data_IF_140782169338
#
_entry.id   IF_140782169338
#
_cell.length_a   1.000
_cell.length_b   1.000
_cell.length_c   1.000
_cell.angle_alpha   90.00
_cell.angle_beta   90.00
_cell.angle_gamma   90.00
#
_symmetry.space_group_name_H-M   'P 1'
#
loop_
_entity.id
_entity.type
_entity.pdbx_description
1 polymer ?
#
# COMPACT_ATOMS: atom_id res chain seq x y z
N UNK A 1 -48.15 -61.58 37.45
CA UNK A 1 -47.20 -60.59 38.55
C UNK A 1 -46.77 -59.22 37.29
N UNK A 2 -47.71 -58.32 36.77
CA UNK A 2 -46.89 -57.02 36.25
C UNK A 2 -46.51 -56.07 36.86
N UNK A 3 -44.90 -56.03 36.79
CA UNK A 3 -43.92 -55.22 37.68
C UNK A 3 -44.26 -53.51 36.58
N UNK A 4 -45.38 -52.60 37.75
CA UNK A 4 -44.95 -51.15 37.13
C UNK A 4 -43.71 -50.22 37.32
N UNK A 5 -42.95 -50.23 36.20
CA UNK A 5 -41.97 -49.48 36.39
C UNK A 5 -42.35 -47.76 36.78
N UNK A 6 -41.96 -47.23 37.61
CA UNK A 6 -42.63 -46.39 37.80
C UNK A 6 -41.15 -45.41 37.29
N UNK A 7 -41.73 -44.38 36.39
CA UNK A 7 -40.72 -43.15 35.36
C UNK A 7 -40.93 -42.01 35.93
N UNK A 8 -40.13 -41.88 36.21
CA UNK A 8 -39.79 -40.80 37.13
C UNK A 8 -40.23 -39.47 36.80
N UNK A 9 -41.20 -38.56 36.93
CA UNK A 9 -41.29 -37.44 36.71
C UNK A 9 -40.62 -36.38 36.94
N UNK A 10 -39.86 -35.79 36.35
CA UNK A 10 -38.32 -34.46 35.94
C UNK A 10 -39.44 -33.59 36.84
N UNK A 11 -39.11 -32.70 37.57
CA UNK A 11 -39.40 -31.81 38.55
C UNK A 11 -40.00 -30.76 37.43
N UNK A 12 -40.91 -30.11 37.48
CA UNK A 12 -41.26 -28.83 37.16
C UNK A 12 -40.54 -27.75 37.31
N UNK A 13 -40.25 -27.21 38.20
CA UNK A 13 -38.82 -26.68 38.91
C UNK A 13 -38.09 -26.72 38.26
N UNK A 14 -37.49 -27.76 38.23
CA UNK A 14 -35.84 -28.39 37.00
C UNK A 14 -35.79 -27.83 35.90
N UNK A 15 -37.33 -27.93 35.46
CA UNK A 15 -37.54 -27.83 34.06
C UNK A 15 -37.33 -26.56 33.58
N UNK A 16 -38.06 -25.63 34.17
CA UNK A 16 -37.72 -23.61 34.44
C UNK A 16 -36.94 -23.28 34.34
N UNK A 17 -35.71 -23.93 35.76
CA UNK A 17 -34.47 -23.62 35.58
C UNK A 17 -33.64 -24.00 34.57
N UNK A 18 -33.79 -25.67 33.66
CA UNK A 18 -33.18 -25.14 32.79
C UNK A 18 -33.37 -24.82 31.79
N UNK A 19 -34.73 -24.31 31.28
CA UNK A 19 -34.89 -23.08 30.24
C UNK A 19 -34.67 -22.01 31.00
N UNK A 20 -35.01 -21.53 31.81
CA UNK A 20 -33.96 -20.01 31.93
C UNK A 20 -32.71 -20.01 31.88
N UNK A 21 -31.94 -21.06 32.27
CA UNK A 21 -30.36 -21.40 32.17
C UNK A 21 -29.93 -21.71 30.53
N UNK A 22 -30.76 -22.09 29.80
CA UNK A 22 -30.61 -22.22 28.31
C UNK A 22 -30.99 -20.74 27.62
N UNK A 23 -32.16 -20.23 28.10
CA UNK A 23 -32.30 -18.83 27.63
C UNK A 23 -31.02 -17.20 27.96
N UNK A 24 -30.48 -17.86 29.16
CA UNK A 24 -29.24 -17.30 29.64
C UNK A 24 -28.04 -17.09 28.75
N UNK A 25 -28.21 -18.57 28.66
CA UNK A 25 -27.03 -18.84 27.98
C UNK A 25 -26.95 -18.41 25.93
N UNK A 26 -27.97 -18.51 25.67
CA UNK A 26 -28.30 -18.59 23.98
C UNK A 26 -28.37 -16.94 23.62
N UNK A 27 -28.96 -15.88 24.86
CA UNK A 27 -29.16 -14.54 24.84
C UNK A 27 -27.43 -14.14 25.09
N UNK A 28 -26.52 -14.45 25.75
CA UNK A 28 -25.40 -14.18 26.19
C UNK A 28 -24.40 -14.58 24.74
N UNK A 29 -25.05 -15.95 24.30
CA UNK A 29 -24.13 -16.24 23.03
C UNK A 29 -24.34 -15.05 21.89
N UNK A 30 -25.43 -14.90 21.86
CA UNK A 30 -26.07 -14.11 20.77
C UNK A 30 -25.61 -12.54 21.20
N UNK A 31 -25.98 -12.02 21.72
CA UNK A 31 -25.20 -10.85 22.19
C UNK A 31 -23.43 -10.79 22.25
N UNK A 32 -22.73 -11.75 22.76
CA UNK A 32 -21.30 -11.74 22.22
C UNK A 32 -20.96 -11.71 20.51
N UNK A 33 -21.90 -12.63 19.74
CA UNK A 33 -21.65 -12.85 18.32
C UNK A 33 -22.10 -11.58 17.71
N UNK A 34 -23.48 -10.63 17.78
CA UNK A 34 -23.76 -9.46 17.38
C UNK A 34 -22.43 -8.76 18.08
N UNK A 35 -21.63 -8.02 19.08
CA UNK A 35 -20.70 -7.25 19.78
C UNK A 35 -19.62 -8.35 18.56
N UNK A 36 -19.23 -9.56 18.66
CA UNK A 36 -18.00 -9.75 17.81
C UNK A 36 -18.05 -9.16 16.16
N UNK A 37 -19.45 -9.27 15.73
CA UNK A 37 -19.81 -8.80 14.22
C UNK A 37 -19.99 -7.55 14.66
N UNK A 38 -20.02 -6.75 15.22
CA UNK A 38 -20.25 -5.24 15.00
C UNK A 38 -18.88 -5.08 14.99
N UNK A 39 -18.10 -5.17 15.91
CA UNK A 39 -16.73 -5.13 16.50
C UNK A 39 -15.76 -5.12 14.68
N UNK A 40 -16.38 -6.31 14.40
CA UNK A 40 -15.47 -6.78 12.83
C UNK A 40 -16.15 -6.09 11.77
N UNK A 41 -16.99 -5.12 12.66
CA UNK A 41 -17.72 -3.93 11.11
C UNK A 41 -17.21 -2.63 11.88
N UNK A 42 -16.58 -2.54 13.04
CA UNK A 42 -16.58 -0.81 13.55
C UNK A 42 -14.66 -0.57 13.76
N UNK A 43 -14.13 -1.55 13.11
CA UNK A 43 -12.51 -1.27 12.62
C UNK A 43 -12.90 -0.48 11.26
N UNK A 44 -14.25 0.01 10.73
CA UNK A 44 -14.68 0.64 9.67
C UNK A 44 -14.92 1.58 9.69
N UNK A 45 -14.43 2.44 11.09
CA UNK A 45 -14.60 3.60 10.81
C UNK A 45 -13.20 4.52 11.20
N UNK A 46 -12.15 3.65 10.22
CA UNK A 46 -11.21 4.77 9.19
C UNK A 46 -11.83 5.74 8.44
N UNK A 47 -12.31 6.73 8.33
CA UNK A 47 -12.32 7.83 7.44
C UNK A 47 -12.71 7.06 6.01
N UNK A 48 -13.58 7.29 5.05
CA UNK A 48 -14.09 6.66 4.04
C UNK A 48 -12.52 7.28 3.16
N UNK A 49 -11.88 6.45 3.08
CA UNK A 49 -10.65 6.83 1.99
C UNK A 49 -11.72 6.36 0.57
N UNK A 50 -11.91 8.03 -0.03
CA UNK A 50 -12.03 7.06 -1.91
C UNK A 50 -11.51 6.25 -2.22
N UNK A 51 -11.66 4.95 -1.97
CA UNK A 51 -11.16 3.51 -2.70
C UNK A 51 -12.26 3.84 -3.94
N UNK A 52 -11.44 4.73 -5.01
CA UNK A 52 -11.76 4.47 -6.68
C UNK A 52 -12.20 3.12 -7.00
N UNK A 53 -12.99 2.23 -6.73
CA UNK A 53 -13.24 1.06 -7.21
C UNK A 53 -12.79 1.14 -8.63
N UNK A 54 -11.86 -0.09 -9.13
CA UNK A 54 -11.51 -0.29 -10.19
C UNK A 54 -12.60 -0.67 -11.03
N UNK A 55 -12.89 -0.23 -12.21
CA UNK A 55 -14.09 -0.53 -12.99
C UNK A 55 -13.62 -1.80 -13.56
N UNK A 56 -14.82 -2.40 -14.34
CA UNK A 56 -14.86 -3.85 -14.79
C UNK A 56 -13.95 -3.86 -15.85
N UNK A 57 -14.22 -2.17 -16.91
CA UNK A 57 -13.41 -2.49 -17.77
C UNK A 57 -11.88 -2.09 -17.85
N UNK A 58 -11.40 -1.94 -16.77
CA UNK A 58 -9.82 -1.57 -15.90
C UNK A 58 -9.45 -3.45 -15.88
N UNK A 59 -10.37 -3.92 -15.35
CA UNK A 59 -10.19 -5.41 -14.73
C UNK A 59 -10.02 -6.54 -16.09
N UNK A 60 -10.66 -6.01 -17.37
CA UNK A 60 -10.11 -7.01 -18.53
C UNK A 60 -9.86 -6.68 -19.21
N UNK A 61 -8.56 -6.49 -18.60
CA UNK A 61 -6.98 -5.98 -19.18
C UNK A 61 -5.86 -7.35 -18.63
N UNK A 62 -6.51 -8.26 -17.93
CA UNK A 62 -6.00 -9.01 -17.07
C UNK A 62 -4.85 -9.81 -18.03
N UNK A 63 -4.98 -9.72 -19.12
CA UNK A 63 -4.64 -11.03 -19.99
C UNK A 63 -2.92 -10.45 -20.73
N UNK A 64 -2.38 -8.86 -21.04
CA UNK A 64 -1.12 -8.73 -21.34
C UNK A 64 -0.40 -8.24 -19.61
N UNK A 65 0.40 -8.57 -19.38
CA UNK A 65 1.45 -8.37 -18.30
C UNK A 65 1.44 -6.90 -18.92
N UNK A 66 1.52 -5.73 -17.67
CA UNK A 66 1.75 -4.37 -18.04
C UNK A 66 2.71 -3.95 -16.54
N UNK A 67 3.92 -4.11 -17.12
CA UNK A 67 5.13 -3.96 -16.18
C UNK A 67 5.24 -2.07 -15.92
N UNK A 68 6.00 -2.18 -14.60
CA UNK A 68 5.97 -0.27 -14.34
C UNK A 68 7.48 -0.23 -14.25
N UNK A 69 7.60 0.78 -14.29
CA UNK A 69 9.26 1.24 -14.02
C UNK A 69 9.35 1.55 -12.62
N UNK A 70 10.01 1.76 -11.98
CA UNK A 70 10.65 1.47 -10.88
C UNK A 70 11.48 3.16 -10.60
N UNK A 71 11.32 4.12 -9.84
CA UNK A 71 11.77 5.04 -9.53
C UNK A 71 11.91 6.12 -8.34
N UNK A 72 13.29 5.79 -7.85
CA UNK A 72 13.01 6.85 -6.93
C UNK A 72 14.14 7.85 -6.89
N UNK A 73 14.27 8.89 -6.05
CA UNK A 73 15.50 9.97 -5.79
C UNK A 73 16.49 9.76 -4.77
N UNK A 74 17.18 10.29 -5.05
CA UNK A 74 18.18 10.17 -3.86
C UNK A 74 19.47 10.67 -3.81
N UNK A 75 20.20 11.39 -2.60
CA UNK A 75 21.53 12.07 -2.58
C UNK A 75 22.65 10.81 -2.62
N UNK A 76 23.90 11.85 -2.31
CA UNK A 76 24.85 10.82 -2.71
C UNK A 76 25.38 11.10 -1.20
N UNK A 77 24.62 11.52 -0.17
CA UNK A 77 24.95 11.37 1.51
C UNK A 77 24.66 9.65 1.74
N UNK A 78 26.13 9.20 2.46
CA UNK A 78 25.75 8.04 2.97
C UNK A 78 24.82 7.10 3.19
N UNK A 79 24.08 8.10 3.78
CA UNK A 79 22.42 7.34 4.55
C UNK A 79 21.89 6.79 3.34
N UNK A 80 21.50 7.90 2.39
CA UNK A 80 20.85 7.50 0.90
C UNK A 80 21.66 6.09 0.11
N UNK A 81 22.81 6.69 0.06
CA UNK A 81 23.19 5.20 0.01
C UNK A 81 22.78 3.90 0.09
N UNK A 82 22.99 3.79 1.44
CA UNK A 82 22.51 2.44 2.17
C UNK A 82 21.31 2.07 1.96
N UNK A 83 20.28 2.96 2.08
CA UNK A 83 19.02 2.76 1.75
C UNK A 83 18.36 2.36 -0.06
N UNK A 84 19.38 3.52 -0.88
CA UNK A 84 18.70 2.73 -2.13
C UNK A 84 19.66 1.61 -2.38
N UNK A 85 20.64 0.87 -1.60
CA UNK A 85 21.39 -0.41 -2.26
C UNK A 85 20.36 -1.67 -1.13
N UNK A 86 19.59 -1.37 -0.51
CA UNK A 86 18.96 -2.22 0.60
C UNK A 86 17.25 -2.23 -0.52
N UNK A 87 16.90 -1.24 -0.68
CA UNK A 87 15.67 -0.89 -1.71
C UNK A 87 16.01 -1.97 -3.16
N UNK A 88 17.57 -1.58 -3.76
CA UNK A 88 17.56 -2.12 -4.91
C UNK A 88 17.84 -3.64 -4.80
N UNK A 89 18.32 -4.23 -3.66
CA UNK A 89 18.72 -5.34 -3.31
C UNK A 89 17.41 -6.20 -3.29
N UNK A 90 15.88 -5.79 -2.71
CA UNK A 90 14.79 -6.36 -2.47
C UNK A 90 14.13 -6.51 -3.73
N UNK A 91 14.16 -5.28 -4.56
CA UNK A 91 13.87 -5.18 -5.99
C UNK A 91 14.21 -6.57 -6.92
N UNK A 92 15.64 -6.38 -7.04
CA UNK A 92 16.15 -7.65 -7.56
C UNK A 92 15.15 -8.67 -7.40
N UNK A 93 15.09 -9.37 -5.78
CA UNK A 93 14.63 -10.53 -5.37
C UNK A 93 13.43 -10.27 -5.90
N UNK A 94 12.75 -9.47 -5.71
CA UNK A 94 11.23 -9.89 -5.68
C UNK A 94 11.27 -9.73 -7.54
N UNK A 95 11.52 -9.29 -8.22
CA UNK A 95 11.24 -9.21 -9.76
C UNK A 95 11.22 -10.27 -10.37
N UNK A 96 11.93 -11.06 -10.83
CA UNK A 96 12.40 -12.62 -10.61
C UNK A 96 11.02 -13.27 -10.31
N UNK A 97 9.91 -13.07 -9.04
CA UNK A 97 9.59 -14.06 -8.67
C UNK A 97 7.81 -14.13 -9.14
N UNK A 98 7.50 -15.18 -9.60
CA UNK A 98 6.16 -15.45 -10.42
C UNK A 98 5.19 -14.49 -9.64
N UNK A 99 4.33 -13.44 -10.59
CA UNK A 99 3.49 -13.24 -10.25
C UNK A 99 3.98 -10.91 -10.10
N UNK A 100 5.20 -10.86 -10.37
CA UNK A 100 5.99 -9.65 -10.09
C UNK A 100 5.65 -8.83 -11.70
N UNK A 101 5.37 -8.06 -11.66
CA UNK A 101 5.52 -6.74 -13.02
C UNK A 101 5.87 -5.83 -12.77
N UNK A 102 7.26 -6.09 -12.29
CA UNK A 102 8.25 -4.86 -12.08
C UNK A 102 9.13 -5.11 -13.26
N UNK A 103 9.01 -3.91 -13.91
CA UNK A 103 10.34 -3.41 -14.81
C UNK A 103 11.50 -3.09 -14.54
N UNK A 104 11.88 -1.85 -15.03
CA UNK A 104 12.77 -1.34 -15.43
C UNK A 104 13.42 -0.82 -13.63
N UNK A 105 13.99 0.08 -13.47
CA UNK A 105 14.36 0.53 -11.79
C UNK A 105 15.50 1.82 -12.40
N UNK A 106 15.39 2.48 -11.88
CA UNK A 106 16.33 3.99 -11.91
C UNK A 106 16.12 4.69 -10.32
N UNK A 107 17.49 4.76 -10.07
CA UNK A 107 17.87 5.77 -9.02
C UNK A 107 17.79 7.28 -9.71
N UNK A 108 17.71 7.86 -9.20
CA UNK A 108 17.39 9.95 -9.74
C UNK A 108 18.70 10.14 -9.03
N UNK A 109 19.55 10.80 -9.05
CA UNK A 109 20.68 11.06 -8.23
C UNK A 109 20.42 12.64 -8.54
N UNK A 110 20.08 13.48 -7.52
CA UNK A 110 20.21 14.73 -7.89
C UNK A 110 21.19 15.45 -6.93
N UNK A 111 22.35 14.90 -6.80
CA UNK A 111 23.53 15.97 -6.08
C UNK A 111 23.95 16.54 -7.15
N UNK A 112 23.94 16.48 -8.51
CA UNK A 112 24.67 16.95 -9.77
C UNK A 112 25.95 16.20 -9.89
N UNK A 113 26.47 15.25 -8.94
CA UNK A 113 27.80 14.49 -9.65
C UNK A 113 27.52 13.12 -9.24
N UNK A 114 28.50 12.11 -10.25
CA UNK A 114 28.15 10.71 -10.19
C UNK A 114 28.59 10.28 -9.00
N UNK A 115 28.24 8.84 -8.34
CA UNK A 115 28.67 8.61 -7.39
C UNK A 115 29.27 7.02 -8.01
N UNK A 116 29.95 6.41 -6.88
CA UNK A 116 30.22 4.58 -6.66
C UNK A 116 28.97 3.91 -7.06
N UNK A 117 27.72 4.26 -6.49
CA UNK A 117 26.27 3.40 -6.56
C UNK A 117 26.03 3.15 -7.88
N UNK A 118 26.58 3.85 -9.08
CA UNK A 118 26.01 3.75 -10.81
C UNK A 118 26.83 2.95 -10.73
N UNK A 119 27.81 1.90 -10.64
CA UNK A 119 28.57 0.49 -11.06
C UNK A 119 27.64 -0.19 -10.38
N UNK A 120 26.61 -0.25 -9.93
CA UNK A 120 25.70 -1.21 -8.73
C UNK A 120 24.05 -1.22 -9.75
N UNK A 121 23.54 0.04 -9.24
CA UNK A 121 22.11 0.43 -9.74
C UNK A 121 22.14 1.64 -10.63
N UNK A 122 20.88 0.83 -11.91
CA UNK A 122 21.18 2.39 -13.17
C UNK A 122 21.09 3.68 -12.31
N UNK A 123 21.35 4.30 -12.61
CA UNK A 123 21.56 5.70 -11.76
C UNK A 123 21.20 6.77 -13.06
N UNK A 124 20.41 7.53 -13.34
CA UNK A 124 20.76 9.10 -13.82
C UNK A 124 20.76 10.32 -12.85
N UNK A 125 21.70 10.91 -13.15
CA UNK A 125 22.44 11.93 -12.67
C UNK A 125 21.53 13.25 -12.86
N UNK A 126 21.42 13.98 -12.09
CA UNK A 126 20.30 15.41 -12.76
C UNK A 126 21.12 16.30 -11.53
N UNK A 127 20.52 17.75 -12.35
CA UNK A 127 21.59 18.70 -11.68
C UNK A 127 20.40 19.03 -10.22
N UNK A 128 20.73 19.82 -9.89
CA UNK A 128 19.74 20.00 -7.65
C UNK A 128 19.20 21.09 -8.59
N UNK A 129 18.17 21.37 -7.75
CA UNK A 129 17.70 22.65 -7.78
C UNK A 129 18.56 24.58 -7.61
N UNK A 130 18.47 24.86 -8.65
CA UNK A 130 19.47 26.20 -8.46
C UNK A 130 19.21 27.18 -7.42
N UNK A 131 20.15 27.40 -6.82
CA UNK A 131 20.51 27.87 -5.43
C UNK A 131 19.34 29.16 -5.23
N UNK A 132 18.77 28.72 -4.11
CA UNK A 132 17.80 30.42 -4.40
C UNK A 132 16.48 29.92 -4.14
N UNK A 133 16.09 28.95 -5.12
CA UNK A 133 14.73 28.66 -5.59
C UNK A 133 13.82 27.91 -4.58
N UNK A 134 14.89 27.59 -3.73
CA UNK A 134 14.26 26.05 -2.77
C UNK A 134 13.61 26.95 -1.45
N UNK A 135 13.99 28.13 -1.34
CA UNK A 135 13.65 29.28 -0.04
C UNK A 135 13.83 28.70 0.80
N UNK A 136 15.16 27.41 1.18
CA UNK A 136 15.21 27.17 2.49
C UNK A 136 14.48 25.52 2.05
N UNK A 137 13.72 25.07 1.30
CA UNK A 137 12.99 23.88 1.29
C UNK A 137 13.52 23.40 0.52
N UNK A 138 14.60 22.22 0.93
CA UNK A 138 15.52 21.46 -0.01
C UNK A 138 14.60 20.20 -0.69
N UNK A 139 12.80 20.21 0.02
CA UNK A 139 12.73 18.55 -0.26
C UNK A 139 12.13 19.18 -1.87
N UNK A 140 11.95 20.47 -2.56
CA UNK A 140 12.19 20.66 -3.84
C UNK A 140 12.69 20.17 -4.73
N UNK A 141 13.82 19.64 -4.50
CA UNK A 141 14.88 18.94 -5.09
C UNK A 141 14.28 17.91 -5.68
N UNK A 142 13.52 16.61 -5.28
CA UNK A 142 13.08 15.35 -5.15
C UNK A 142 11.95 15.66 -6.57
N UNK A 143 10.78 16.65 -6.43
CA UNK A 143 9.83 16.92 -7.94
C UNK A 143 10.80 17.54 -8.93
N UNK A 144 11.85 18.12 -8.54
CA UNK A 144 12.79 18.86 -10.09
C UNK A 144 13.45 17.74 -10.92
N UNK A 145 14.21 16.72 -9.72
CA UNK A 145 15.12 15.57 -10.02
C UNK A 145 13.38 14.43 -10.93
N UNK A 146 12.29 14.61 -10.61
CA UNK A 146 11.64 13.66 -11.38
C UNK A 146 11.24 14.03 -13.36
N UNK A 147 11.22 16.14 -13.11
CA UNK A 147 11.06 16.38 -13.99
C UNK A 147 12.56 16.44 -15.13
N UNK A 148 13.27 16.63 -14.79
CA UNK A 148 14.08 16.06 -15.17
C UNK A 148 14.76 15.02 -15.90
N UNK A 149 14.36 14.19 -15.34
CA UNK A 149 14.31 12.37 -15.07
C UNK A 149 13.23 12.35 -16.40
N UNK A 150 12.11 13.04 -16.54
CA UNK A 150 10.91 12.53 -17.30
C UNK A 150 11.61 12.74 -18.89
N UNK A 151 12.04 13.93 -18.54
CA UNK A 151 12.54 14.90 -19.68
C UNK A 151 13.60 14.11 -20.65
N UNK A 152 14.57 13.39 -19.96
CA UNK A 152 16.06 13.00 -20.27
C UNK A 152 15.80 11.33 -20.93
N UNK A 153 15.11 10.79 -19.69
CA UNK A 153 15.20 9.24 -19.65
C UNK A 153 14.27 8.60 -21.15
N UNK A 154 14.80 7.96 -21.47
CA UNK A 154 13.76 6.40 -22.36
C UNK A 154 13.20 5.76 -21.69
N UNK A 155 11.89 5.77 -20.99
CA UNK A 155 10.90 4.08 -20.03
C UNK A 155 10.38 3.93 -21.17
N UNK A 156 10.83 2.27 -20.92
CA UNK A 156 10.11 1.44 -22.16
C UNK A 156 8.50 1.27 -21.15
N UNK A 157 8.68 1.06 -20.03
CA UNK A 157 7.11 0.86 -19.16
C UNK A 157 6.32 1.50 -19.67
N UNK A 158 4.52 1.56 -19.75
CA UNK A 158 3.69 2.85 -19.59
C UNK A 158 3.57 3.56 -18.15
N UNK A 159 3.89 2.75 -17.06
CA UNK A 159 3.58 2.83 -15.61
C UNK A 159 5.03 3.16 -15.01
N UNK A 160 4.80 4.41 -14.09
CA UNK A 160 6.16 4.53 -13.16
C UNK A 160 5.30 3.96 -11.87
N UNK A 161 6.08 3.71 -10.91
CA UNK A 161 6.08 3.42 -9.52
C UNK A 161 7.02 4.32 -9.08
N UNK A 162 6.94 5.80 -8.37
CA UNK A 162 7.80 6.84 -7.67
C UNK A 162 7.79 6.03 -6.23
N UNK A 163 9.11 5.76 -5.83
CA UNK A 163 9.06 4.92 -4.41
C UNK A 163 10.39 5.63 -3.80
N UNK A 164 10.33 5.40 -2.40
CA UNK A 164 10.82 5.75 -1.73
C UNK A 164 12.02 5.25 -0.98
N UNK A 165 13.09 5.54 -0.69
CA UNK A 165 14.63 4.72 -0.62
C UNK A 165 14.48 3.69 0.71
N UNK A 166 13.49 4.01 1.46
CA UNK A 166 13.04 3.14 2.72
C UNK A 166 12.21 2.78 2.75
N UNK A 167 11.68 2.18 1.56
CA UNK A 167 10.77 1.07 1.77
C UNK A 167 11.09 -0.24 1.14
N UNK A 168 10.80 -0.93 1.21
CA UNK A 168 11.22 -2.60 0.85
C UNK A 168 10.23 -2.86 0.49
N UNK A 169 10.80 -4.08 -1.07
CA UNK A 169 9.67 -5.02 -1.68
C UNK A 169 10.06 -6.74 -0.86
N UNK A 170 8.53 -6.88 -0.49
CA UNK A 170 8.72 -7.94 0.77
C UNK A 170 7.72 -9.53 -0.10
N UNK A 171 7.39 -9.05 -1.32
CA UNK A 171 7.14 -9.73 -1.76
C UNK A 171 6.75 -8.85 -3.34
N UNK A 172 6.85 -10.16 -4.28
CA UNK A 172 6.33 -9.82 -5.89
C UNK A 172 4.92 -8.90 -5.74
N UNK A 173 5.18 -7.62 -6.84
CA UNK A 173 4.34 -6.61 -7.26
C UNK A 173 3.57 -7.13 -8.43
N UNK A 174 2.57 -7.12 -8.49
CA UNK A 174 1.89 -6.94 -9.88
C UNK A 174 1.80 -5.40 -9.85
N UNK A 175 1.29 -4.81 -10.96
CA UNK A 175 0.71 -3.38 -11.40
C UNK A 175 -0.57 -3.06 -10.31
N UNK A 176 -0.66 -2.64 -9.69
CA UNK A 176 -1.96 -2.15 -9.26
C UNK A 176 -2.34 -0.70 -9.81
N UNK A 177 -1.74 -0.20 -10.40
CA UNK A 177 -2.14 1.04 -11.78
C UNK A 177 -2.89 0.72 -12.86
N UNK A 178 -3.70 1.27 -13.47
CA UNK A 178 -4.48 1.10 -14.72
C UNK A 178 -4.75 2.32 -15.50
N UNK A 179 -5.32 3.07 -16.66
CA UNK A 179 -5.01 3.91 -17.49
C UNK A 179 -6.20 4.76 -16.31
N UNK A 180 -5.82 5.71 -16.02
CA UNK A 180 -7.22 6.40 -15.46
C UNK A 180 -7.59 6.46 -13.99
N UNK A 181 -6.36 5.35 -13.48
CA UNK A 181 -6.89 4.54 -12.09
C UNK A 181 -5.11 4.56 -11.58
N UNK A 182 -4.55 5.01 -10.67
CA UNK A 182 -3.10 5.37 -10.23
C UNK A 182 -3.61 4.22 -8.89
N UNK A 183 -2.33 3.85 -8.31
CA UNK A 183 -2.62 3.38 -7.43
C UNK A 183 -0.82 3.49 -6.37
N UNK A 184 -2.08 4.38 -5.08
CA UNK A 184 -1.20 5.06 -4.29
C UNK A 184 -1.23 4.81 -2.50
N UNK A 185 -0.29 4.87 -1.78
CA UNK A 185 -0.71 5.36 -0.34
C UNK A 185 -1.21 6.05 -0.32
N UNK A 186 -1.88 6.34 0.51
CA UNK A 186 -2.93 7.81 0.83
C UNK A 186 -2.06 8.22 1.97
N UNK A 187 -1.56 9.56 1.86
CA UNK A 187 -1.10 10.24 3.52
C UNK A 187 -2.06 10.62 3.35
N UNK A 188 -2.95 10.33 4.75
CA UNK A 188 -4.25 11.14 5.29
C UNK A 188 -4.39 12.65 6.02
N UNK A 189 -2.77 13.17 5.69
CA UNK A 189 -2.04 14.53 6.76
C UNK A 189 -2.07 15.42 5.36
N UNK A 190 -1.92 14.94 4.37
CA UNK A 190 -1.61 15.66 2.94
C UNK A 190 -3.37 16.06 2.30
N UNK A 191 -4.21 16.86 1.86
CA UNK A 191 -5.23 17.14 1.57
C UNK A 191 -5.14 17.78 0.30
N UNK A 192 -4.78 17.81 -0.94
CA UNK A 192 -4.90 18.40 -1.45
C UNK A 192 -6.22 18.69 -2.52
N UNK A 193 -7.23 18.04 -2.24
CA UNK A 193 -8.39 18.35 -2.29
C UNK A 193 -9.09 19.62 -1.67
N UNK A 194 -8.26 19.87 -0.33
CA UNK A 194 -8.83 21.00 0.61
C UNK A 194 -7.58 22.30 0.01
N UNK A 195 -6.94 22.05 -0.81
CA UNK A 195 -5.79 22.96 -1.31
C UNK A 195 -4.91 23.06 -2.77
N UNK A 196 -6.36 22.79 -3.34
CA UNK A 196 -6.57 22.89 -5.21
C UNK A 196 -5.58 24.23 -5.48
N UNK A 197 -6.08 25.37 -4.96
CA UNK A 197 -5.24 26.53 -5.40
C UNK A 197 -3.90 26.91 -5.17
N UNK A 198 -3.45 25.91 -4.04
CA UNK A 198 -2.15 26.03 -3.74
C UNK A 198 -0.98 24.63 -4.54
N UNK A 199 -1.85 23.83 -5.02
CA UNK A 199 -0.96 22.84 -5.76
C UNK A 199 -0.38 23.38 -7.07
N UNK A 200 0.42 23.22 -6.95
CA UNK A 200 1.61 23.98 -7.99
C UNK A 200 1.23 22.80 -9.10
N UNK A 201 1.09 23.03 -10.52
CA UNK A 201 1.10 22.70 -11.46
C UNK A 201 2.35 23.00 -12.10
N UNK A 202 3.42 21.68 -11.64
CA UNK A 202 4.81 22.17 -12.63
C UNK A 202 4.95 21.28 -13.96
#
# INVERSE_FOLDING_TARGET
MIGRKNMGRASPILLVLLALGFFFATYNLLTMIFHYRSSGNREGALSSDPIIEMPESARNLKNAKLPFHIALTATDAPYSKWQCRIMYYWYKKQKELPGSEMGGFTRILHSGNPDNLMDEIPTMVVDPLPSGLDRGYVVLNRPWAFVQWLQKATIEEEYILMAEPDHIFIKPLPNLARVGYPAAFPFFYIKPDQHEKIVLYI
#
